data_IF_045439925952
#
_entry.id   IF_045439925952
#
_cell.length_a   1.000
_cell.length_b   1.000
_cell.length_c   1.000
_cell.angle_alpha   90.00
_cell.angle_beta   90.00
_cell.angle_gamma   90.00
#
_symmetry.space_group_name_H-M   'P 1'
#
loop_
_entity.id
_entity.type
_entity.pdbx_description
1 polymer ?
#
# COMPACT_ATOMS: atom_id res chain seq x y z
N UNK A 1 -22.08 27.77 -28.97
CA UNK A 1 -20.71 27.13 -27.99
C UNK A 1 -19.64 27.16 -29.06
N UNK A 2 -18.73 27.43 -29.12
CA UNK A 2 -17.40 28.05 -30.08
C UNK A 2 -16.36 26.99 -30.28
N UNK A 3 -15.93 26.92 -31.37
CA UNK A 3 -15.12 25.93 -31.52
C UNK A 3 -14.08 25.88 -30.84
N UNK A 4 -13.37 26.46 -30.21
CA UNK A 4 -12.55 27.09 -29.33
C UNK A 4 -12.89 25.87 -27.91
N UNK A 5 -14.08 25.95 -27.59
CA UNK A 5 -14.84 26.00 -26.40
C UNK A 5 -14.72 23.98 -26.90
N UNK A 6 -15.52 23.52 -27.41
CA UNK A 6 -15.27 22.43 -27.95
C UNK A 6 -14.14 21.42 -27.63
N UNK A 7 -13.22 22.21 -28.73
CA UNK A 7 -11.61 21.92 -28.75
C UNK A 7 -11.10 21.72 -27.12
N UNK A 8 -11.32 22.62 -26.28
CA UNK A 8 -10.86 22.45 -25.07
C UNK A 8 -11.51 21.63 -24.01
N UNK A 9 -12.78 21.75 -24.40
CA UNK A 9 -13.59 20.26 -23.74
C UNK A 9 -13.37 18.89 -23.87
N UNK A 10 -12.95 18.67 -25.38
CA UNK A 10 -12.42 17.59 -25.58
C UNK A 10 -10.91 17.10 -25.14
N UNK A 11 -10.26 17.80 -25.00
CA UNK A 11 -8.90 18.16 -24.96
C UNK A 11 -8.98 17.41 -23.18
N UNK A 12 -9.96 18.56 -22.70
CA UNK A 12 -9.99 18.11 -21.20
C UNK A 12 -10.53 16.40 -20.60
N UNK A 13 -11.37 16.08 -21.24
CA UNK A 13 -11.81 14.98 -21.64
C UNK A 13 -10.86 13.77 -21.74
N UNK A 14 -10.00 13.58 -22.99
CA UNK A 14 -9.07 12.97 -23.08
C UNK A 14 -7.81 13.08 -22.33
N UNK A 15 -7.60 14.21 -22.06
CA UNK A 15 -6.47 14.19 -20.77
C UNK A 15 -6.65 13.25 -19.08
N UNK A 16 -8.61 13.81 -18.91
CA UNK A 16 -8.76 13.04 -17.89
C UNK A 16 -8.49 11.61 -18.09
N UNK A 17 -9.07 10.53 -18.94
CA UNK A 17 -9.39 9.44 -19.63
C UNK A 17 -7.97 9.14 -19.32
N UNK A 18 -6.98 9.68 -20.15
CA UNK A 18 -5.28 8.85 -19.76
C UNK A 18 -4.58 9.34 -18.28
N UNK A 19 -5.27 10.24 -17.30
CA UNK A 19 -5.02 10.35 -15.92
C UNK A 19 -5.53 9.19 -15.57
N UNK A 20 -6.58 9.11 -16.09
CA UNK A 20 -7.66 7.65 -14.88
C UNK A 20 -6.81 6.31 -15.48
N UNK A 21 -6.59 6.16 -17.10
CA UNK A 21 -5.92 4.92 -17.83
C UNK A 21 -4.79 4.81 -17.09
N UNK A 22 -3.51 5.73 -16.30
CA UNK A 22 -2.82 5.84 -16.16
C UNK A 22 -2.54 5.29 -14.39
N UNK A 23 -3.61 5.77 -14.05
CA UNK A 23 -3.87 5.36 -11.94
C UNK A 23 -4.40 3.96 -12.25
N UNK A 24 -5.42 4.03 -12.49
CA UNK A 24 -5.88 2.48 -12.51
C UNK A 24 -4.62 1.50 -12.93
N UNK A 25 -4.11 1.86 -13.93
CA UNK A 25 -2.95 0.66 -14.46
C UNK A 25 -1.80 0.56 -12.92
N UNK A 26 -1.34 1.59 -12.62
CA UNK A 26 -0.52 1.80 -11.51
C UNK A 26 -1.04 0.81 -9.83
N UNK A 27 -2.55 1.12 -9.96
CA UNK A 27 -3.02 0.43 -8.34
C UNK A 27 -2.92 -0.93 -8.73
N UNK A 28 -3.53 -1.56 -9.81
CA UNK A 28 -3.60 -2.89 -10.27
C UNK A 28 -2.09 -3.69 -10.29
N UNK A 29 -1.00 -2.93 -10.70
CA UNK A 29 0.65 -3.52 -10.92
C UNK A 29 1.08 -3.62 -9.09
N UNK A 30 0.71 -2.26 -8.87
CA UNK A 30 0.92 -2.38 -7.24
C UNK A 30 -0.01 -3.41 -5.84
N UNK A 31 -0.97 -3.53 -6.53
CA UNK A 31 -1.82 -4.67 -5.77
C UNK A 31 -1.34 -5.78 -6.11
N UNK A 32 -1.50 -6.54 -7.05
CA UNK A 32 -0.18 -7.70 -7.38
C UNK A 32 0.77 -8.08 -7.28
N UNK A 33 1.55 -6.74 -7.14
CA UNK A 33 3.01 -6.59 -6.70
C UNK A 33 3.16 -6.93 -5.33
N UNK A 34 2.12 -6.67 -4.38
CA UNK A 34 2.23 -7.11 -3.31
C UNK A 34 1.67 -8.07 -2.72
N UNK A 35 0.62 -8.73 -3.94
CA UNK A 35 -0.07 -10.23 -3.17
C UNK A 35 1.55 -11.26 -3.28
N UNK A 36 2.33 -10.83 -4.63
CA UNK A 36 3.31 -11.68 -4.84
C UNK A 36 4.89 -11.09 -4.45
N UNK A 37 5.24 -10.29 -3.37
CA UNK A 37 5.97 -9.96 -2.67
C UNK A 37 6.46 -10.77 -1.44
N UNK A 38 7.65 -11.47 -1.93
CA UNK A 38 8.32 -11.78 -0.49
C UNK A 38 8.53 -10.81 0.33
N UNK A 39 9.06 -9.55 -0.16
CA UNK A 39 9.30 -8.66 0.89
C UNK A 39 8.80 -7.26 0.46
N UNK A 40 8.63 -6.35 1.34
CA UNK A 40 7.80 -5.03 1.01
C UNK A 40 9.29 -3.78 1.07
N UNK A 41 9.20 -3.71 -0.84
CA UNK A 41 10.21 -2.37 -0.99
C UNK A 41 9.15 -1.18 -0.57
N UNK A 42 9.74 -0.37 0.49
CA UNK A 42 9.44 1.03 0.82
C UNK A 42 9.53 2.10 -0.02
N UNK A 43 10.92 1.85 -0.53
CA UNK A 43 11.17 3.04 -1.57
C UNK A 43 10.00 3.25 -3.16
N UNK A 44 9.74 1.68 -3.45
CA UNK A 44 8.58 1.36 -4.70
C UNK A 44 7.60 1.81 -3.70
N UNK A 45 6.50 1.94 -2.91
CA UNK A 45 5.23 1.87 -1.95
C UNK A 45 5.34 3.61 -1.87
N UNK A 46 6.46 4.23 -1.88
CA UNK A 46 6.40 5.72 -1.56
C UNK A 46 6.97 6.38 -3.19
N UNK A 47 7.70 5.54 -3.83
CA UNK A 47 7.57 6.48 -5.27
C UNK A 47 6.45 6.10 -6.17
N UNK A 48 5.67 4.95 -5.91
CA UNK A 48 4.11 4.28 -6.61
C UNK A 48 2.95 5.38 -5.85
N UNK A 49 3.15 5.55 -4.30
CA UNK A 49 2.22 6.37 -3.89
C UNK A 49 2.12 7.78 -4.07
N UNK A 50 3.50 8.32 -4.74
CA UNK A 50 3.61 9.38 -4.94
C UNK A 50 2.52 9.80 -7.06
N UNK A 51 2.96 8.48 -7.03
CA UNK A 51 2.43 9.00 -8.69
C UNK A 51 1.27 8.96 -9.42
N UNK A 52 0.85 8.15 -7.88
CA UNK A 52 -1.25 7.97 -7.62
C UNK A 52 -1.31 9.28 -7.26
N UNK A 53 -0.92 10.30 -6.09
CA UNK A 53 -1.40 11.58 -5.91
C UNK A 53 -1.07 12.49 -7.10
N UNK A 54 0.22 12.18 -7.53
CA UNK A 54 -0.17 13.12 -9.35
C UNK A 54 -1.46 13.15 -10.11
N UNK A 55 -1.49 11.73 -9.95
CA UNK A 55 -2.39 11.45 -10.91
C UNK A 55 -3.89 11.61 -10.47
N UNK A 56 -3.95 11.61 -9.54
CA UNK A 56 -5.36 11.89 -8.73
C UNK A 56 -5.82 13.04 -8.64
N UNK A 57 -4.35 14.25 -8.64
CA UNK A 57 -4.61 15.57 -8.42
C UNK A 57 -5.03 16.25 -9.98
N UNK A 58 -4.59 15.70 -10.98
CA UNK A 58 -4.81 15.76 -12.05
C UNK A 58 -6.29 15.23 -12.72
N UNK A 59 -6.97 14.05 -12.26
CA UNK A 59 -8.38 13.61 -12.30
C UNK A 59 -9.12 15.18 -11.58
N UNK A 60 -8.35 15.56 -10.55
CA UNK A 60 -9.21 16.63 -10.19
C UNK A 60 -9.12 17.80 -10.53
N UNK A 61 -8.26 18.37 -10.90
CA UNK A 61 -8.08 19.63 -12.16
C UNK A 61 -8.80 19.16 -13.15
N UNK A 62 -8.64 18.18 -13.94
CA UNK A 62 -9.39 17.88 -15.40
C UNK A 62 -10.79 18.34 -14.79
N UNK A 63 -11.40 17.04 -13.63
CA UNK A 63 -12.69 16.57 -13.67
C UNK A 63 -13.60 17.92 -13.15
N UNK A 64 -12.67 18.92 -12.24
CA UNK A 64 -13.30 19.62 -11.79
C UNK A 64 -13.42 21.18 -12.90
N UNK A 65 -12.60 21.12 -14.33
CA UNK A 65 -12.59 22.37 -15.18
C UNK A 65 -14.08 21.80 -16.23
N UNK A 66 -14.10 20.40 -16.16
CA UNK A 66 -15.45 19.68 -16.81
C UNK A 66 -16.71 20.32 -16.13
N UNK A 67 -16.37 20.44 -14.73
CA UNK A 67 -17.80 20.51 -14.22
C UNK A 67 -18.47 22.05 -14.40
N UNK A 68 -16.80 22.89 -14.54
CA UNK A 68 -16.99 24.47 -14.39
C UNK A 68 -17.55 24.72 -15.92
N UNK A 69 -16.96 24.01 -16.65
CA UNK A 69 -17.76 23.70 -18.27
C UNK A 69 -19.16 23.58 -18.72
N UNK A 70 -19.35 22.60 -18.12
CA UNK A 70 -20.73 21.96 -18.07
C UNK A 70 -21.85 22.66 -17.30
N UNK A 71 -21.54 22.91 -16.34
CA UNK A 71 -22.68 23.64 -15.46
C UNK A 71 -22.21 24.99 -14.87
N UNK A 72 -20.99 25.60 -14.79
CA UNK A 72 -20.67 26.95 -14.58
C UNK A 72 -20.82 27.07 -13.25
N UNK A 73 -21.04 28.62 -12.71
CA UNK A 73 -20.73 28.24 -11.57
C UNK A 73 -22.32 28.02 -10.39
N UNK A 74 -23.32 27.40 -11.26
CA UNK A 74 -24.54 27.11 -10.56
C UNK A 74 -24.10 25.87 -9.70
N UNK A 75 -23.69 25.44 -8.60
CA UNK A 75 -23.46 24.47 -8.31
C UNK A 75 -25.17 23.93 -7.34
N UNK A 76 -26.11 24.74 -7.46
CA UNK A 76 -27.44 24.36 -7.25
C UNK A 76 -27.80 23.49 -8.49
N UNK A 77 -27.79 23.33 -9.70
CA UNK A 77 -27.35 22.82 -10.77
C UNK A 77 -26.89 20.96 -10.91
N UNK A 78 -26.03 21.25 -9.53
CA UNK A 78 -25.41 19.73 -9.55
C UNK A 78 -26.56 19.18 -8.79
N UNK A 79 -27.31 19.79 -8.05
CA UNK A 79 -28.58 18.62 -7.61
C UNK A 79 -29.35 17.65 -8.24
N UNK A 80 -29.68 18.11 -9.56
CA UNK A 80 -30.20 17.77 -10.45
C UNK A 80 -29.26 16.76 -11.44
N UNK A 81 -28.06 16.66 -11.33
CA UNK A 81 -27.06 15.52 -11.76
C UNK A 81 -27.02 14.27 -10.98
N UNK A 82 -27.48 13.26 -10.81
CA UNK A 82 -27.11 11.85 -9.85
C UNK A 82 -26.23 11.52 -10.18
N UNK A 83 -25.69 10.97 -11.63
CA UNK A 83 -23.92 10.56 -11.92
C UNK A 83 -22.81 11.41 -12.03
N UNK A 84 -23.10 12.80 -11.66
CA UNK A 84 -22.02 13.70 -11.38
C UNK A 84 -21.99 13.54 -10.11
N UNK A 85 -23.06 13.46 -9.23
CA UNK A 85 -22.93 13.52 -7.80
C UNK A 85 -22.14 12.30 -7.08
N UNK A 86 -22.45 11.56 -7.87
CA UNK A 86 -21.93 9.88 -7.50
C UNK A 86 -20.66 9.86 -7.32
N UNK A 87 -20.09 10.93 -9.00
CA UNK A 87 -18.74 10.14 -9.52
C UNK A 87 -18.14 11.65 -8.32
N UNK A 88 -18.53 13.04 -8.25
CA UNK A 88 -17.67 13.37 -7.38
C UNK A 88 -17.80 12.81 -5.47
N UNK A 89 -18.69 11.88 -5.07
CA UNK A 89 -18.75 11.63 -3.79
C UNK A 89 -17.75 10.44 -3.90
N UNK A 90 -17.86 9.48 -5.19
CA UNK A 90 -16.61 8.34 -5.28
C UNK A 90 -15.28 8.90 -5.17
N UNK A 91 -14.81 9.79 -6.10
CA UNK A 91 -13.53 10.60 -5.99
C UNK A 91 -13.06 11.13 -4.65
N UNK A 92 -13.90 12.11 -4.02
CA UNK A 92 -13.74 12.10 -2.28
C UNK A 92 -13.45 11.07 -1.56
N UNK A 93 -14.18 10.06 -1.55
CA UNK A 93 -14.34 8.95 -1.00
C UNK A 93 -12.76 8.65 -1.32
N UNK A 94 -12.37 8.07 -2.47
CA UNK A 94 -11.22 7.85 -3.10
C UNK A 94 -9.64 9.04 -2.35
N UNK A 95 -9.83 10.49 -2.55
CA UNK A 95 -8.98 11.05 -1.89
C UNK A 95 -8.90 10.84 -0.47
N UNK A 96 -9.68 10.45 0.44
CA UNK A 96 -9.51 10.83 2.06
C UNK A 96 -9.02 8.80 2.09
N UNK A 97 -9.61 7.79 1.19
CA UNK A 97 -8.83 6.38 1.60
C UNK A 97 -7.32 6.58 0.91
N UNK A 98 -7.10 7.44 -0.18
CA UNK A 98 -5.45 7.69 -0.25
C UNK A 98 -4.52 7.86 1.12
N UNK A 99 -5.81 9.14 1.57
CA UNK A 99 -4.74 10.09 2.93
C UNK A 99 -4.82 8.91 3.75
N UNK A 100 -5.78 8.12 4.04
CA UNK A 100 -5.43 7.20 5.10
C UNK A 100 -4.48 5.94 4.52
N UNK A 101 -4.51 5.47 3.37
CA UNK A 101 -3.13 4.73 2.87
C UNK A 101 -1.80 5.16 3.80
N UNK A 102 -1.83 6.93 3.28
CA UNK A 102 0.15 6.73 2.94
C UNK A 102 -0.06 7.53 4.49
N UNK A 103 -1.13 7.67 5.03
CA UNK A 103 -0.36 8.14 7.02
C UNK A 103 -1.00 6.42 7.45
N UNK A 104 -1.50 5.25 7.50
CA UNK A 104 -1.66 4.44 7.86
C UNK A 104 -1.35 3.26 7.60
N UNK A 105 -1.80 3.04 6.32
CA UNK A 105 -1.62 1.40 5.56
C UNK A 105 0.04 1.57 5.31
N UNK A 106 0.61 2.49 4.19
CA UNK A 106 2.07 2.29 4.01
C UNK A 106 2.80 2.08 5.05
N UNK A 107 3.01 3.35 6.39
CA UNK A 107 3.55 2.89 7.51
C UNK A 107 3.39 1.62 8.07
N UNK A 108 2.72 0.64 8.26
CA UNK A 108 2.49 -0.74 8.90
C UNK A 108 2.71 -1.30 7.84
N UNK A 109 2.85 -1.35 6.77
CA UNK A 109 3.24 -2.65 5.56
C UNK A 109 4.95 -1.76 5.21
N UNK A 110 5.57 -0.56 5.75
CA UNK A 110 7.12 -0.21 5.61
C UNK A 110 8.24 -0.35 6.91
N UNK A 111 7.50 -0.69 8.01
CA UNK A 111 7.93 -0.28 9.41
C UNK A 111 7.48 -1.61 10.50
N UNK A 112 8.94 -2.19 11.30
CA UNK A 112 8.30 -3.07 12.02
C UNK A 112 6.75 -2.66 12.70
N UNK A 113 6.26 -3.94 12.83
CA UNK A 113 5.10 -3.75 13.80
C UNK A 113 4.60 -5.02 14.60
N UNK A 114 4.19 -4.57 15.78
CA UNK A 114 4.44 -5.80 16.80
C UNK A 114 2.96 -6.93 16.15
N UNK A 115 1.79 -6.03 15.79
CA UNK A 115 0.65 -7.18 15.84
C UNK A 115 0.57 -7.41 14.01
N UNK A 116 0.80 -8.03 13.46
CA UNK A 116 0.51 -8.18 12.04
C UNK A 116 -0.35 -8.31 11.76
N UNK A 117 -1.77 -9.39 12.47
CA UNK A 117 -3.25 -9.33 11.95
C UNK A 117 -3.39 -8.08 12.10
N UNK A 118 -3.18 -7.05 13.09
CA UNK A 118 -4.02 -5.70 12.82
C UNK A 118 -3.57 -4.91 11.29
N UNK A 119 -2.26 -4.56 11.56
CA UNK A 119 -1.72 -4.13 10.11
C UNK A 119 -1.92 -4.73 9.24
N UNK A 120 -2.06 -6.13 9.04
CA UNK A 120 -2.91 -6.86 7.83
C UNK A 120 -4.20 -6.06 7.58
N UNK A 121 -5.18 -6.32 8.48
CA UNK A 121 -6.94 -6.04 8.90
C UNK A 121 -6.78 -4.61 7.85
N UNK A 122 -6.15 -3.87 8.53
CA UNK A 122 -5.61 -2.15 8.11
C UNK A 122 -5.71 -1.78 6.98
N UNK A 123 -4.52 -2.59 6.54
CA UNK A 123 -3.81 -2.65 4.85
C UNK A 123 -4.61 -2.93 4.09
N UNK A 124 -5.67 -4.23 4.48
CA UNK A 124 -6.64 -4.98 3.68
C UNK A 124 -7.54 -4.10 3.57
N UNK A 125 -8.49 -3.49 4.33
CA UNK A 125 -9.71 -3.10 4.25
C UNK A 125 -8.92 -0.84 3.61
N UNK A 126 -7.97 -0.87 3.67
CA UNK A 126 -7.85 0.46 2.81
C UNK A 126 -7.60 0.43 1.49
N UNK A 127 -6.91 -1.40 1.32
CA UNK A 127 -6.60 -1.38 0.08
C UNK A 127 -7.74 -1.76 -0.82
N UNK A 128 -8.57 -2.94 -0.48
CA UNK A 128 -9.92 -3.14 -0.59
C UNK A 128 -10.98 -1.83 -1.05
N UNK A 129 -11.15 -0.99 -0.36
CA UNK A 129 -11.30 0.26 -0.48
C UNK A 129 -11.28 1.26 -1.85
N UNK A 130 -9.88 0.86 -1.41
CA UNK A 130 -9.27 1.63 -3.26
C UNK A 130 -9.24 1.04 -4.27
N UNK A 131 -8.92 -0.15 -4.39
CA UNK A 131 -9.33 -1.38 -5.63
C UNK A 131 -10.39 -0.92 -5.86
N UNK A 132 -12.05 -1.11 -5.06
CA UNK A 132 -13.18 -1.23 -5.25
C UNK A 132 -13.26 0.35 -5.95
N UNK A 133 -12.85 1.29 -5.14
CA UNK A 133 -13.20 3.06 -5.21
C UNK A 133 -12.36 2.89 -7.01
N UNK A 134 -11.32 2.63 -7.74
CA UNK A 134 -10.83 2.89 -9.17
C UNK A 134 -11.79 2.01 -9.86
N UNK A 135 -12.08 0.40 -9.78
CA UNK A 135 -12.83 -0.38 -10.67
C UNK A 135 -14.18 0.40 -10.61
N UNK A 136 -14.82 0.88 -9.19
CA UNK A 136 -16.27 1.57 -9.86
C UNK A 136 -16.09 2.87 -10.31
N UNK A 137 -15.33 3.69 -10.33
CA UNK A 137 -14.97 4.64 -10.92
C UNK A 137 -14.83 4.42 -12.58
N UNK A 138 -14.06 3.44 -12.99
CA UNK A 138 -13.88 2.73 -13.99
C UNK A 138 -15.71 2.96 -14.75
N UNK A 139 -16.20 2.20 -13.81
CA UNK A 139 -17.37 1.47 -14.35
C UNK A 139 -18.42 3.22 -14.51
N UNK A 140 -18.13 4.29 -13.77
CA UNK A 140 -19.12 4.98 -14.13
C UNK A 140 -18.79 5.84 -15.16
N UNK A 141 -17.36 5.60 -15.67
CA UNK A 141 -17.05 6.56 -17.03
C UNK A 141 -17.78 6.20 -17.87
N UNK A 142 -17.85 4.62 -18.17
CA UNK A 142 -18.86 3.73 -19.36
C UNK A 142 -20.34 3.59 -19.35
N UNK A 143 -21.03 4.22 -17.73
CA UNK A 143 -22.00 3.54 -17.56
C UNK A 143 -23.26 4.89 -17.91
N UNK A 144 -23.08 5.22 -19.34
CA UNK A 144 -23.97 5.70 -20.45
C UNK A 144 -25.84 5.05 -20.06
N UNK A 145 -25.42 3.78 -20.40
CA UNK A 145 -26.55 3.46 -20.71
C UNK A 145 -27.79 2.99 -19.36
N UNK A 146 -26.81 2.73 -18.41
CA UNK A 146 -27.71 2.86 -17.22
C UNK A 146 -28.24 4.45 -16.34
N UNK A 147 -27.37 5.19 -16.95
CA UNK A 147 -27.24 6.43 -16.11
C UNK A 147 -28.81 7.24 -15.89
N UNK A 148 -29.73 7.12 -17.46
CA UNK A 148 -30.77 7.77 -17.32
C UNK A 148 -32.09 7.34 -16.05
N UNK A 149 -31.66 5.99 -15.83
CA UNK A 149 -32.40 5.04 -14.69
C UNK A 149 -32.00 4.81 -13.67
N UNK A 150 -31.06 5.82 -13.46
CA UNK A 150 -30.21 5.42 -11.68
C UNK A 150 -30.53 7.16 -11.03
N UNK A 151 -31.12 7.01 -9.96
CA UNK A 151 -30.66 7.74 -9.00
C UNK A 151 -29.30 7.76 -8.51
N UNK A 152 -29.60 8.91 -7.90
CA UNK A 152 -28.33 8.81 -6.92
C UNK A 152 -27.84 7.84 -5.49
N UNK A 153 -28.89 7.59 -5.30
CA UNK A 153 -29.18 6.54 -4.48
C UNK A 153 -28.79 5.29 -4.95
N UNK A 154 -29.33 4.78 -5.87
CA UNK A 154 -28.82 3.45 -6.82
C UNK A 154 -27.31 3.70 -7.01
N UNK A 155 -26.90 4.95 -7.07
CA UNK A 155 -25.33 4.41 -8.24
C UNK A 155 -24.82 4.25 -5.97
N UNK A 156 -24.77 4.57 -5.10
CA UNK A 156 -24.53 4.95 -4.39
C UNK A 156 -24.63 2.97 -3.86
N UNK A 157 -25.73 2.58 -3.68
CA UNK A 157 -26.27 1.17 -2.90
C UNK A 157 -25.62 0.67 -3.66
N UNK A 158 -25.14 0.80 -5.42
CA UNK A 158 -24.04 -0.31 -6.23
C UNK A 158 -23.04 -0.08 -5.84
N UNK A 159 -22.47 1.28 -5.35
CA UNK A 159 -20.89 1.03 -4.81
C UNK A 159 -21.02 0.46 -3.52
N UNK A 160 -21.83 0.54 -2.46
CA UNK A 160 -21.69 -0.30 -1.11
C UNK A 160 -21.72 -1.52 -1.24
N UNK A 161 -22.98 -2.29 -2.40
CA UNK A 161 -22.25 -3.58 -2.48
C UNK A 161 -21.14 -3.81 -3.18
N UNK A 162 -20.77 -3.19 -4.17
CA UNK A 162 -18.98 -3.37 -4.87
C UNK A 162 -18.07 -3.52 -3.79
N UNK A 163 -17.87 -2.75 -2.58
CA UNK A 163 -17.02 -2.35 -1.58
C UNK A 163 -17.71 -3.49 -0.35
N UNK A 164 -18.68 -3.76 0.01
CA UNK A 164 -19.06 -5.31 0.53
C UNK A 164 -18.65 -6.52 -0.07
N UNK A 165 -18.67 -6.90 -1.37
CA UNK A 165 -17.67 -7.95 -2.07
C UNK A 165 -16.90 -7.67 -2.32
N UNK A 166 -16.26 -6.55 -2.14
CA UNK A 166 -14.61 -6.34 -2.40
C UNK A 166 -14.11 -6.58 -1.23
N UNK A 167 -14.70 -6.19 -0.18
CA UNK A 167 -14.03 -6.15 1.30
C UNK A 167 -14.09 -8.03 1.54
N UNK A 168 -15.64 -8.23 1.36
CA UNK A 168 -15.49 -10.23 1.82
C UNK A 168 -14.11 -10.51 0.88
N UNK A 169 -13.85 -10.24 -0.32
CA UNK A 169 -12.82 -11.03 -0.85
C UNK A 169 -11.38 -10.57 -0.32
N UNK A 170 -11.33 -9.55 -0.16
CA UNK A 170 -10.11 -8.61 0.68
C UNK A 170 -9.66 -9.59 1.69
N UNK A 171 -10.77 -9.48 3.11
CA UNK A 171 -10.50 -10.55 4.45
C UNK A 171 -10.60 -12.26 3.92
N UNK A 172 -10.94 -12.87 3.08
CA UNK A 172 -10.99 -14.06 2.67
C UNK A 172 -9.57 -14.75 1.89
N UNK A 173 -9.21 -13.78 0.95
CA UNK A 173 -8.03 -14.16 0.14
C UNK A 173 -6.51 -13.43 0.63
N UNK A 174 -7.50 -11.98 1.23
CA UNK A 174 -5.53 -11.60 0.63
C UNK A 174 -5.06 -11.28 2.09
N UNK A 175 -5.70 -11.02 3.12
CA UNK A 175 -5.63 -11.27 4.74
C UNK A 175 -4.76 -11.93 5.10
N UNK A 176 -5.15 -13.32 4.67
CA UNK A 176 -3.68 -14.10 5.18
C UNK A 176 -2.24 -14.07 4.33
N UNK A 177 -2.39 -13.45 3.09
CA UNK A 177 -1.14 -13.43 2.36
C UNK A 177 -0.51 -12.20 2.91
N UNK A 178 -1.64 -10.84 3.52
CA UNK A 178 -0.68 -10.15 3.76
C UNK A 178 -0.06 -10.25 5.41
N UNK A 179 -0.74 -10.89 5.92
CA UNK A 179 -0.47 -11.18 7.37
C UNK A 179 0.93 -12.35 7.35
N UNK A 180 1.22 -13.03 6.59
CA UNK A 180 2.22 -13.82 6.12
C UNK A 180 3.13 -13.23 6.02
N UNK A 181 3.47 -11.98 5.16
CA UNK A 181 4.05 -11.04 4.15
C UNK A 181 5.06 -10.71 5.32
N UNK A 182 3.71 -9.96 7.14
CA UNK A 182 4.58 -9.17 7.39
C UNK A 182 5.28 -9.68 8.56
N UNK A 183 4.48 -11.12 8.75
CA UNK A 183 5.37 -11.92 9.71
C UNK A 183 6.88 -12.20 8.82
N UNK A 184 6.88 -13.05 7.63
CA UNK A 184 8.41 -13.04 6.81
C UNK A 184 8.91 -12.01 7.52
N UNK A 185 8.41 -10.74 6.88
CA UNK A 185 9.44 -9.91 7.00
C UNK A 185 9.97 -9.29 8.36
N UNK A 186 9.39 -9.36 9.41
CA UNK A 186 9.39 -9.18 10.78
C UNK A 186 10.66 -10.35 11.15
N UNK A 187 10.73 -11.37 10.55
CA UNK A 187 11.24 -12.71 11.14
C UNK A 187 12.97 -12.61 10.42
N UNK A 188 12.85 -11.77 9.03
CA UNK A 188 13.92 -11.34 8.22
C UNK A 188 14.80 -10.17 8.62
N UNK A 189 14.18 -9.10 8.76
CA UNK A 189 14.41 -7.74 9.92
C UNK A 189 14.84 -8.40 10.74
N UNK A 190 14.92 -8.89 11.79
CA UNK A 190 15.47 -9.75 12.70
C UNK A 190 16.33 -10.31 12.52
N UNK A 191 16.76 -11.35 11.61
CA UNK A 191 17.94 -12.26 11.24
C UNK A 191 19.08 -11.30 10.45
N UNK A 192 18.42 -10.46 9.53
CA UNK A 192 19.59 -9.43 9.53
C UNK A 192 20.19 -8.70 10.47
N UNK A 193 19.36 -8.17 11.23
CA UNK A 193 19.90 -7.29 12.50
C UNK A 193 21.18 -8.57 14.05
N UNK A 194 21.23 -9.42 13.69
CA UNK A 194 21.78 -10.53 13.98
C UNK A 194 23.10 -10.72 13.75
N UNK A 195 22.80 -10.47 12.05
CA UNK A 195 23.82 -10.67 11.08
C UNK A 195 24.81 -9.77 11.18
N UNK A 196 24.08 -8.59 11.62
CA UNK A 196 24.64 -7.41 11.61
C UNK A 196 25.43 -7.10 12.95
N UNK A 197 24.95 -7.48 14.29
CA UNK A 197 25.33 -7.82 15.35
C UNK A 197 26.69 -8.19 15.09
N UNK A 198 26.58 -9.65 14.37
CA UNK A 198 27.93 -10.29 14.24
C UNK A 198 29.18 -9.73 13.67
N UNK A 199 28.96 -8.85 12.59
CA UNK A 199 29.53 -8.63 12.05
C UNK A 199 30.13 -7.25 12.64
N UNK A 200 29.67 -6.14 13.12
CA UNK A 200 30.06 -5.66 14.22
C UNK A 200 30.93 -5.95 15.12
N UNK A 201 30.80 -7.07 15.45
CA UNK A 201 31.57 -7.72 16.43
C UNK A 201 33.02 -8.85 15.90
N UNK A 202 32.81 -9.25 15.34
CA UNK A 202 33.90 -10.32 14.49
C UNK A 202 34.70 -9.73 13.21
N UNK A 203 34.54 -8.56 12.77
CA UNK A 203 34.88 -7.60 11.67
C UNK A 203 34.57 -8.54 10.02
N UNK A 204 34.84 -7.60 9.40
CA UNK A 204 34.12 -8.53 8.00
C UNK A 204 35.02 -9.37 7.37
N UNK A 205 36.27 -9.70 7.60
CA UNK A 205 36.95 -11.20 6.94
C UNK A 205 36.47 -12.34 8.51
N UNK A 206 35.96 -12.29 9.33
CA UNK A 206 36.38 -13.03 9.84
C UNK A 206 34.26 -13.98 9.81
N UNK A 207 33.43 -12.96 9.58
CA UNK A 207 31.82 -13.02 8.70
C UNK A 207 32.18 -14.22 7.91
N UNK A 208 32.80 -14.35 6.74
CA UNK A 208 32.94 -14.75 5.59
C UNK A 208 33.32 -17.05 6.26
N UNK A 209 33.71 -17.04 7.24
CA UNK A 209 34.22 -18.24 7.88
C UNK A 209 33.67 -18.60 8.74
N UNK A 210 32.42 -18.02 8.70
CA UNK A 210 31.14 -18.46 9.46
C UNK A 210 29.60 -18.40 8.44
N UNK A 211 29.84 -18.21 6.91
CA UNK A 211 28.82 -18.44 6.42
C UNK A 211 27.85 -19.47 6.59
N UNK A 212 28.22 -20.57 6.68
CA UNK A 212 27.93 -21.91 6.99
C UNK A 212 27.26 -21.51 8.41
N UNK A 213 27.74 -21.05 9.19
CA UNK A 213 26.68 -21.04 10.67
C UNK A 213 26.07 -20.15 10.85
N UNK A 214 25.89 -18.86 10.08
CA UNK A 214 24.93 -18.31 9.83
C UNK A 214 23.57 -18.93 9.02
N UNK A 215 24.34 -20.04 8.23
CA UNK A 215 22.70 -20.62 7.42
C UNK A 215 22.31 -21.61 7.97
N UNK A 216 23.48 -22.38 9.10
CA UNK A 216 22.34 -23.50 10.11
C UNK A 216 21.54 -22.73 10.87
N UNK A 217 22.14 -21.54 11.72
CA UNK A 217 21.54 -20.98 12.72
C UNK A 217 20.26 -19.80 11.89
N UNK A 218 20.12 -19.92 10.91
CA UNK A 218 18.86 -18.90 10.55
C UNK A 218 17.67 -19.81 9.76
N UNK A 219 17.94 -21.50 10.11
CA UNK A 219 17.11 -22.30 10.22
C UNK A 219 16.47 -22.38 11.33
N UNK A 220 17.02 -22.33 12.92
CA UNK A 220 16.41 -21.99 13.96
C UNK A 220 15.54 -21.51 14.22
N UNK A 221 14.38 -21.73 14.84
CA UNK A 221 13.34 -20.85 14.87
C UNK A 221 13.16 -19.44 15.54
N UNK A 222 13.27 -19.17 16.23
CA UNK A 222 12.56 -17.95 16.71
C UNK A 222 14.40 -16.84 16.44
N UNK A 223 14.34 -15.57 16.67
CA UNK A 223 15.66 -14.71 16.48
C UNK A 223 16.52 -14.81 18.07
N UNK A 224 15.65 -15.18 18.87
CA UNK A 224 16.19 -15.49 20.22
C UNK A 224 17.25 -16.57 20.47
N UNK A 225 16.35 -17.75 19.70
CA UNK A 225 17.36 -18.96 19.51
C UNK A 225 18.25 -18.87 18.20
N UNK A 226 18.06 -18.23 17.25
CA UNK A 226 19.25 -18.00 16.00
C UNK A 226 20.42 -17.40 16.66
N UNK A 227 20.30 -16.08 17.85
CA UNK A 227 21.10 -15.61 18.27
C UNK A 227 21.82 -16.64 19.56
N UNK A 228 21.08 -16.89 20.04
CA UNK A 228 21.89 -18.09 21.27
C UNK A 228 22.70 -19.27 20.30
N UNK A 229 22.44 -19.89 19.68
CA UNK A 229 22.83 -20.74 18.59
C UNK A 229 24.18 -20.37 18.24
N UNK A 230 24.37 -18.85 17.49
CA UNK A 230 25.61 -18.27 17.14
C UNK A 230 26.68 -17.93 18.44
N UNK A 231 25.84 -17.69 19.37
CA UNK A 231 26.37 -17.19 20.66
C UNK A 231 27.50 -18.68 21.30
N UNK A 232 26.57 -19.88 21.31
CA UNK A 232 27.14 -20.71 21.72
C UNK A 232 28.64 -21.96 20.87
N UNK A 233 28.81 -20.54 19.74
CA UNK A 233 29.43 -21.72 18.66
C UNK A 233 31.11 -20.78 18.85
N UNK A 234 30.83 -19.63 19.75
CA UNK A 234 32.01 -18.89 20.26
C UNK A 234 33.27 -19.76 20.79
N UNK A 235 34.55 -19.20 20.06
CA UNK A 235 35.45 -20.37 20.82
C UNK A 235 35.34 -19.85 22.86
N UNK A 236 35.92 -20.29 23.27
CA UNK A 236 36.65 -19.86 24.90
C UNK A 236 37.48 -18.76 25.26
N UNK A 237 38.14 -18.81 24.11
CA UNK A 237 38.84 -17.51 23.89
C UNK A 237 38.33 -15.94 23.62
N UNK A 238 37.14 -16.41 22.99
CA UNK A 238 36.44 -15.14 22.71
C UNK A 238 34.79 -14.55 23.47
N UNK A 239 34.92 -15.34 24.85
CA UNK A 239 34.00 -14.70 25.67
C UNK A 239 33.51 -13.30 25.67
N UNK A 240 34.98 -12.75 25.61
CA UNK A 240 34.16 -10.77 25.71
C UNK A 240 33.81 -10.58 24.13
N UNK A 241 33.90 -11.02 23.17
CA UNK A 241 33.44 -10.99 22.17
C UNK A 241 32.21 -11.32 21.98
N UNK A 242 31.97 -12.72 22.54
CA UNK A 242 30.65 -13.52 22.65
C UNK A 242 29.89 -12.16 23.48
N UNK A 243 29.85 -11.91 24.80
CA UNK A 243 29.25 -10.85 25.80
C UNK A 243 28.23 -9.87 24.39
N UNK A 244 30.23 -8.92 23.80
CA UNK A 244 29.24 -8.16 23.13
C UNK A 244 28.49 -7.84 21.70
N UNK A 245 28.68 -9.38 21.17
CA UNK A 245 27.39 -9.59 20.20
C UNK A 245 26.10 -10.12 20.52
N UNK A 246 26.35 -10.51 21.91
CA UNK A 246 25.10 -10.47 23.40
C UNK A 246 24.36 -9.26 23.56
N UNK A 247 25.32 -8.03 23.71
CA UNK A 247 24.31 -6.81 23.91
C UNK A 247 24.17 -6.14 22.72
N UNK A 248 24.91 -6.12 21.40
CA UNK A 248 24.48 -6.09 20.61
C UNK A 248 23.22 -6.41 19.89
N UNK A 249 23.38 -7.50 19.90
CA UNK A 249 21.62 -8.39 19.05
C UNK A 249 20.84 -8.05 20.33
N UNK A 250 20.48 -7.60 22.11
CA UNK A 250 19.60 -6.93 22.57
C UNK A 250 19.32 -5.73 22.23
N UNK A 251 20.84 -4.44 21.81
CA UNK A 251 20.57 -3.11 21.50
C UNK A 251 19.40 -3.58 20.25
N UNK A 252 19.82 -3.77 19.20
CA UNK A 252 19.02 -4.45 17.84
C UNK A 252 17.49 -4.39 18.25
N UNK A 253 17.64 -5.87 18.92
CA UNK A 253 16.06 -6.56 19.71
C UNK A 253 15.70 -5.28 20.44
N UNK A 254 16.12 -4.45 20.85
CA UNK A 254 15.13 -3.28 21.92
C UNK A 254 15.10 -2.17 21.50
N UNK A 255 15.73 -1.69 20.02
CA UNK A 255 14.90 -0.41 19.10
C UNK A 255 14.28 -0.67 18.26
N UNK A 256 13.32 0.19 18.53
CA UNK A 256 12.56 0.45 17.52
C UNK A 256 12.70 1.64 16.72
N UNK A 257 13.85 1.13 15.94
CA UNK A 257 14.24 2.46 15.16
C UNK A 257 12.94 3.20 14.17
N UNK A 258 12.88 4.25 14.21
CA UNK A 258 12.79 5.79 13.91
C UNK A 258 12.38 5.35 12.23
#
# INVERSE_FOLDING_TARGET
MNMLVIGASQALVFCHTLAFAFAIATVAREDLSLLRAEYVDAARIKSTGRALVMLLGALWLTGGALILLDVGSNLAALAGRPKLLAKLSVVSLLTVNGLLLHHLAFPMLTRPVQDFRRAALVCVTLGSVSTVTWVYAAFMGVARIIAPTMSYGAFMALYALALAAGLACGFAFVLPRIEQLLARQAQQDSADGVEAALRLTMGAASYFMLDDLTRVARQTGTTTEYATTLAARFPPSMQEQRATFMRRVRQFMAQPER
#
